data_IF_964068577142
#
_entry.id   IF_964068577142
#
_cell.length_a   1.000
_cell.length_b   1.000
_cell.length_c   1.000
_cell.angle_alpha   90.00
_cell.angle_beta   90.00
_cell.angle_gamma   90.00
#
_symmetry.space_group_name_H-M   'P 1'
#
loop_
_entity.id
_entity.type
_entity.pdbx_description
1 polymer ?
#
# COMPACT_ATOMS: atom_id res chain seq x y z
N UNK A 1 -15.09 14.15 5.09
CA UNK A 1 -14.56 13.91 6.43
C UNK A 1 -15.66 13.14 7.09
N UNK A 2 -15.50 11.54 7.47
CA UNK A 2 -16.72 11.06 8.11
C UNK A 2 -16.28 10.29 9.82
N UNK A 3 -16.66 11.10 10.52
CA UNK A 3 -16.95 10.87 11.83
C UNK A 3 -17.69 9.97 12.49
N UNK A 4 -16.98 8.47 13.28
CA UNK A 4 -18.13 7.83 13.86
C UNK A 4 -17.94 7.85 15.39
N UNK A 5 -18.97 7.99 15.65
CA UNK A 5 -19.12 7.69 17.28
C UNK A 5 -20.24 6.93 17.93
N UNK A 6 -19.67 6.24 18.64
CA UNK A 6 -20.52 5.21 19.94
C UNK A 6 -21.34 6.33 20.58
N UNK A 7 -22.13 6.94 20.09
CA UNK A 7 -23.18 7.87 21.06
C UNK A 7 -24.71 7.22 21.27
N UNK A 8 -24.79 6.81 22.51
CA UNK A 8 -26.65 6.27 22.60
C UNK A 8 -27.15 7.45 21.98
N UNK A 9 -27.04 8.46 21.47
CA UNK A 9 -28.26 9.41 21.22
C UNK A 9 -28.00 10.11 19.66
N UNK A 10 -27.12 9.35 18.61
CA UNK A 10 -27.83 9.41 17.05
C UNK A 10 -27.73 7.79 17.04
N UNK A 11 -29.10 7.44 16.29
CA UNK A 11 -29.47 6.11 15.54
C UNK A 11 -28.76 5.45 14.53
N UNK A 12 -27.65 6.01 13.95
CA UNK A 12 -26.57 5.13 13.44
C UNK A 12 -25.53 4.56 13.79
N UNK A 13 -25.62 3.07 14.97
CA UNK A 13 -25.06 2.67 14.85
C UNK A 13 -24.09 1.82 13.83
N UNK A 14 -22.53 1.76 13.85
CA UNK A 14 -21.78 1.55 13.02
C UNK A 14 -21.60 -0.35 13.30
N UNK A 15 -22.44 -1.27 13.00
CA UNK A 15 -22.23 -2.65 13.22
C UNK A 15 -20.70 -3.44 12.23
N UNK A 16 -20.90 -2.41 11.20
CA UNK A 16 -19.81 -3.30 10.13
C UNK A 16 -18.91 -2.52 9.39
N UNK A 17 -18.10 -2.76 9.10
CA UNK A 17 -16.97 -2.10 8.29
C UNK A 17 -16.44 -3.02 7.32
N UNK A 18 -16.66 -2.35 6.06
CA UNK A 18 -15.90 -3.61 4.62
C UNK A 18 -14.91 -3.07 4.20
N UNK A 19 -13.83 -3.65 4.19
CA UNK A 19 -12.50 -2.99 3.41
C UNK A 19 -12.13 -4.36 2.32
N UNK A 20 -11.32 -3.40 0.89
CA UNK A 20 -10.87 -4.07 0.58
C UNK A 20 -9.29 -4.45 0.53
N UNK A 21 -8.56 -5.42 0.44
CA UNK A 21 -6.93 -5.71 0.75
C UNK A 21 -6.53 -4.76 0.43
N UNK A 22 -5.68 -4.19 1.16
CA UNK A 22 -4.48 -3.09 1.14
C UNK A 22 -5.43 -1.65 0.99
N UNK A 23 -6.92 -1.80 1.20
CA UNK A 23 -7.60 -0.58 1.73
C UNK A 23 -7.49 0.32 3.28
N UNK A 24 -7.26 1.46 3.35
CA UNK A 24 -7.54 2.11 5.10
C UNK A 24 -8.76 2.07 5.20
N UNK A 25 -9.42 2.06 6.41
CA UNK A 25 -10.79 2.82 6.52
C UNK A 25 -10.08 4.50 6.34
N UNK A 26 -11.15 5.30 6.42
CA UNK A 26 -11.04 6.87 7.32
C UNK A 26 -10.47 6.31 8.67
N UNK A 27 -10.13 7.46 9.30
CA UNK A 27 -9.71 7.53 10.59
C UNK A 27 -10.62 7.20 11.48
N UNK A 28 -11.48 6.15 12.20
CA UNK A 28 -12.58 5.89 12.88
C UNK A 28 -12.26 6.59 14.54
N UNK A 29 -13.14 7.45 14.90
CA UNK A 29 -13.01 7.89 16.18
C UNK A 29 -13.84 6.92 16.92
N UNK A 30 -13.60 6.94 18.39
CA UNK A 30 -13.95 6.17 19.41
C UNK A 30 -14.12 6.67 20.42
N UNK A 31 -15.15 7.45 21.26
CA UNK A 31 -15.70 7.80 22.90
C UNK A 31 -16.33 6.68 23.64
N UNK A 32 -15.58 6.72 24.81
CA UNK A 32 -16.40 6.04 26.07
C UNK A 32 -17.38 6.68 26.29
N UNK A 33 -18.47 6.16 26.98
CA UNK A 33 -20.00 6.41 26.90
C UNK A 33 -20.36 7.20 28.17
N UNK A 34 -19.11 7.23 28.81
CA UNK A 34 -19.07 8.12 30.16
C UNK A 34 -18.40 9.33 30.57
N UNK A 35 -18.10 10.20 31.19
CA UNK A 35 -17.90 11.71 31.31
C UNK A 35 -16.79 11.44 32.09
N UNK A 36 -16.68 10.56 33.09
CA UNK A 36 -15.97 9.97 34.18
C UNK A 36 -14.75 8.50 33.22
N UNK A 37 -15.01 8.18 32.39
CA UNK A 37 -13.74 7.50 32.10
C UNK A 37 -12.86 7.77 31.20
N UNK A 38 -11.84 8.02 32.61
CA UNK A 38 -10.88 7.92 31.85
C UNK A 38 -10.25 6.69 31.36
N UNK A 39 -10.19 6.77 29.87
CA UNK A 39 -10.23 6.09 28.55
C UNK A 39 -9.00 4.86 28.93
N UNK A 40 -9.32 3.94 30.21
CA UNK A 40 -8.56 2.54 30.22
C UNK A 40 -9.62 1.64 29.83
N UNK A 41 -10.32 1.56 28.26
CA UNK A 41 -10.87 0.76 27.48
C UNK A 41 -9.45 -0.01 26.38
N UNK A 42 -9.35 -1.40 26.46
CA UNK A 42 -8.74 -1.56 25.84
C UNK A 42 -9.10 -2.65 24.73
N UNK A 43 -8.85 -2.46 23.37
CA UNK A 43 -9.55 -2.81 22.20
C UNK A 43 -9.11 -4.35 22.15
N UNK A 44 -9.79 -5.25 22.27
CA UNK A 44 -9.69 -6.69 21.91
C UNK A 44 -9.60 -6.99 20.29
N UNK A 45 -8.70 -7.33 19.79
CA UNK A 45 -9.06 -7.88 18.36
C UNK A 45 -8.57 -9.46 18.40
N UNK A 46 -9.57 -10.00 17.88
CA UNK A 46 -9.51 -11.27 18.15
C UNK A 46 -9.38 -12.39 16.54
N UNK A 47 -8.72 -11.84 15.72
CA UNK A 47 -7.73 -12.10 14.37
C UNK A 47 -6.56 -11.43 14.15
N UNK A 48 -5.51 -10.97 14.78
CA UNK A 48 -4.56 -9.98 14.35
C UNK A 48 -3.89 -10.28 12.91
N UNK A 49 -3.72 -11.97 12.47
CA UNK A 49 -3.48 -12.00 11.42
C UNK A 49 -3.90 -11.52 10.19
N UNK A 50 -4.81 -10.76 10.22
CA UNK A 50 -6.05 -10.65 8.67
C UNK A 50 -6.06 -8.77 9.17
N UNK A 51 -5.99 -8.23 10.08
CA UNK A 51 -6.42 -7.04 9.90
C UNK A 51 -5.49 -5.98 10.95
N UNK A 52 -4.42 -5.02 10.88
CA UNK A 52 -3.74 -4.06 11.25
C UNK A 52 -4.57 -2.73 12.31
N UNK A 53 -4.45 -2.96 12.96
CA UNK A 53 -4.42 -1.66 13.66
C UNK A 53 -3.39 -0.78 14.21
N UNK A 54 -3.97 0.24 13.63
CA UNK A 54 -2.52 1.58 14.10
C UNK A 54 -3.70 2.71 15.33
N UNK A 55 -3.01 2.59 16.51
CA UNK A 55 -3.79 3.99 17.45
C UNK A 55 -2.90 5.64 16.24
N UNK A 56 -3.72 6.17 15.80
CA UNK A 56 -3.03 7.53 15.69
C UNK A 56 -3.25 8.43 16.67
N UNK A 57 -2.58 9.19 16.96
CA UNK A 57 -2.40 10.23 18.09
C UNK A 57 -3.29 11.31 17.78
N UNK A 58 -3.92 11.29 18.95
CA UNK A 58 -5.31 12.25 19.17
C UNK A 58 -4.60 12.91 20.20
N UNK A 59 -4.51 14.31 20.22
CA UNK A 59 -4.28 15.34 21.09
C UNK A 59 -4.88 15.47 22.21
N UNK A 60 -4.63 14.60 23.66
CA UNK A 60 -5.23 14.39 25.00
C UNK A 60 -5.57 15.59 25.41
N UNK A 61 -6.96 15.58 25.48
CA UNK A 61 -8.27 16.48 25.92
C UNK A 61 -8.51 15.95 27.20
N UNK A 62 -8.50 15.87 28.16
CA UNK A 62 -8.94 15.26 29.21
C UNK A 62 -10.42 15.73 29.65
N UNK A 63 -10.72 16.37 28.54
CA UNK A 63 -12.75 16.65 28.76
C UNK A 63 -13.19 16.35 27.50
N UNK A 64 -12.52 15.50 26.65
CA UNK A 64 -12.95 15.03 25.54
C UNK A 64 -11.70 13.94 24.87
N UNK A 65 -11.96 12.91 26.03
CA UNK A 65 -10.66 11.87 24.64
C UNK A 65 -11.56 11.26 23.77
N UNK A 66 -10.81 10.64 22.84
CA UNK A 66 -11.18 10.22 21.73
C UNK A 66 -10.15 9.06 21.36
N UNK A 67 -10.19 8.31 21.02
CA UNK A 67 -9.60 7.46 20.06
C UNK A 67 -8.73 6.99 18.91
N UNK A 68 -8.61 7.18 18.03
CA UNK A 68 -9.15 7.17 16.50
C UNK A 68 -7.71 6.43 15.90
N UNK A 69 -8.42 5.18 15.41
CA UNK A 69 -8.13 3.87 15.03
C UNK A 69 -8.13 4.04 12.96
N UNK A 70 -7.18 3.45 12.49
CA UNK A 70 -7.08 3.46 11.27
C UNK A 70 -6.65 1.62 11.14
N UNK A 71 -7.84 1.01 10.28
CA UNK A 71 -7.73 -0.53 10.10
C UNK A 71 -7.43 -0.49 8.60
N UNK A 72 -6.16 -1.76 8.38
CA UNK A 72 -5.91 -1.82 6.99
C UNK A 72 -6.09 -3.17 6.98
N UNK A 73 -6.66 -3.59 5.91
CA UNK A 73 -7.23 -5.06 5.88
C UNK A 73 -5.87 -5.47 4.52
N UNK A 74 -5.39 -6.41 5.67
CA UNK A 74 -3.67 -7.67 4.60
C UNK A 74 -4.65 -8.85 3.96
N UNK A 75 -5.55 -9.47 4.46
CA UNK A 75 -6.46 -10.78 4.12
C UNK A 75 -7.45 -10.48 3.40
N UNK A 76 -8.14 -11.16 2.98
CA UNK A 76 -9.32 -11.78 2.83
C UNK A 76 -10.06 -12.50 4.05
N UNK A 77 -11.14 -11.96 4.72
CA UNK A 77 -11.45 -12.94 5.71
C UNK A 77 -12.32 -11.84 6.85
N UNK A 78 -13.15 -12.35 7.48
CA UNK A 78 -13.64 -11.46 8.45
C UNK A 78 -12.97 -11.31 10.08
N UNK A 79 -13.09 -10.00 10.90
CA UNK A 79 -12.70 -10.05 12.04
C UNK A 79 -13.74 -9.47 12.82
N UNK A 80 -13.62 -9.40 14.19
CA UNK A 80 -14.31 -8.81 15.43
C UNK A 80 -13.63 -7.88 16.36
N UNK A 81 -13.85 -6.82 16.02
CA UNK A 81 -13.29 -5.52 17.24
C UNK A 81 -14.53 -5.85 18.40
N UNK A 82 -13.18 -5.84 19.65
CA UNK A 82 -14.72 -5.52 20.94
C UNK A 82 -13.73 -4.75 21.76
N UNK A 83 -14.65 -3.35 22.12
CA UNK A 83 -13.61 -2.33 22.97
C UNK A 83 -14.63 -2.84 24.31
N UNK A 84 -13.73 -3.50 25.27
CA UNK A 84 -14.06 -3.20 26.78
C UNK A 84 -13.56 -2.25 27.47
N UNK A 85 -14.24 -1.80 28.79
CA UNK A 85 -13.95 -1.11 29.61
C UNK A 85 -12.95 -2.45 31.02
N UNK A 86 -12.16 -2.03 31.51
CA UNK A 86 -11.53 -3.09 32.13
C UNK A 86 -11.35 -2.11 33.49
N UNK A 87 -11.94 -2.46 34.64
CA UNK A 87 -12.46 -2.36 35.58
C UNK A 87 -11.30 -2.23 36.71
N UNK A 88 -10.75 -1.80 37.70
CA UNK A 88 -10.02 -1.95 38.84
C UNK A 88 -10.71 -3.45 39.36
N UNK A 89 -11.69 -3.46 39.78
CA UNK A 89 -12.45 -4.59 40.41
C UNK A 89 -13.99 -4.85 39.46
N UNK A 90 -14.19 -6.32 39.84
CA UNK A 90 -15.79 -6.35 39.06
C UNK A 90 -15.17 -7.01 37.51
N UNK A 91 -15.95 -7.33 36.81
CA UNK A 91 -15.88 -8.07 35.28
C UNK A 91 -15.90 -6.68 34.70
N UNK A 92 -15.29 -7.04 33.74
CA UNK A 92 -15.23 -6.84 31.77
C UNK A 92 -16.64 -6.33 31.86
N UNK A 93 -16.53 -5.32 31.47
CA UNK A 93 -17.66 -4.86 30.46
C UNK A 93 -17.49 -4.43 28.91
N UNK A 94 -18.31 -4.93 27.88
CA UNK A 94 -17.90 -4.70 26.67
C UNK A 94 -18.93 -3.45 26.33
N UNK A 95 -17.98 -1.86 25.78
CA UNK A 95 -18.47 -1.17 25.71
C UNK A 95 -18.73 -0.85 24.05
N UNK A 96 -18.44 -1.53 23.32
CA UNK A 96 -18.60 -1.98 21.89
C UNK A 96 -18.34 -2.94 20.83
N UNK A 97 -19.03 -3.47 20.15
CA UNK A 97 -18.47 -4.51 18.97
C UNK A 97 -18.68 -3.89 17.68
N UNK A 98 -17.45 -3.87 16.96
CA UNK A 98 -18.09 -3.87 15.31
C UNK A 98 -17.15 -5.41 14.50
N UNK A 99 -17.91 -5.46 13.43
CA UNK A 99 -17.42 -6.51 12.44
C UNK A 99 -16.60 -6.27 11.31
N UNK A 100 -15.18 -6.34 11.21
CA UNK A 100 -14.48 -5.92 10.26
C UNK A 100 -14.87 -7.29 8.33
N UNK A 101 -15.33 -6.71 7.51
CA UNK A 101 -14.73 -7.44 6.42
C UNK A 101 -14.02 -7.44 5.44
N UNK A 102 -13.18 -7.81 5.17
CA UNK A 102 -12.27 -7.69 4.45
C UNK A 102 -12.35 -8.79 2.99
N UNK A 103 -12.33 -8.09 1.91
CA UNK A 103 -12.66 -8.95 0.87
C UNK A 103 -11.25 -8.74 -0.21
N UNK A 104 -11.24 -9.48 -1.17
CA UNK A 104 -10.45 -9.64 -2.08
C UNK A 104 -10.58 -8.76 -3.19
N UNK A 105 -9.88 -7.72 -3.42
CA UNK A 105 -9.91 -6.71 -4.68
C UNK A 105 -9.46 -7.54 -6.00
N UNK A 106 -10.61 -8.57 -6.77
CA UNK A 106 -10.77 -9.16 -8.09
C UNK A 106 -9.80 -9.37 -8.07
N UNK A 107 -10.09 -11.01 -8.75
CA UNK A 107 -9.63 -12.44 -8.74
C UNK A 107 -8.22 -12.06 -9.97
N UNK A 108 -7.84 -11.31 -11.16
CA UNK A 108 -7.14 -11.02 -12.29
C UNK A 108 -5.88 -10.68 -11.94
N UNK A 109 -5.12 -9.91 -10.98
CA UNK A 109 -3.90 -9.41 -11.02
C UNK A 109 -2.84 -10.21 -10.06
N UNK A 110 -1.72 -10.42 -10.21
CA UNK A 110 -0.60 -11.12 -9.01
C UNK A 110 -0.39 -9.50 -7.73
N UNK A 111 -0.33 -8.43 -8.47
CA UNK A 111 0.04 -7.67 -7.69
C UNK A 111 -1.30 -6.42 -7.49
N UNK A 112 -1.76 -5.62 -6.32
CA UNK A 112 -2.68 -4.94 -6.43
C UNK A 112 -2.24 -3.46 -5.76
N UNK A 113 -1.62 -2.25 -6.57
CA UNK A 113 -1.73 -1.00 -6.27
C UNK A 113 -2.59 -0.04 -5.70
N UNK A 114 -2.89 0.56 -4.35
CA UNK A 114 -4.19 0.70 -3.79
C UNK A 114 -3.72 2.44 -3.74
N UNK A 115 -2.84 2.97 -4.05
CA UNK A 115 -2.37 4.58 -3.73
C UNK A 115 -1.21 4.50 -2.64
N UNK A 116 -1.53 3.86 -1.45
CA UNK A 116 -0.48 4.06 -0.44
C UNK A 116 0.27 2.58 -0.50
N UNK A 117 0.02 1.23 -0.98
CA UNK A 117 0.49 0.35 -0.66
C UNK A 117 0.45 -0.61 -2.16
N UNK A 118 1.52 -1.65 -2.28
CA UNK A 118 1.84 -2.44 -3.41
C UNK A 118 1.68 -3.65 -2.47
N UNK A 119 0.26 -4.19 -3.02
CA UNK A 119 0.12 -5.75 -2.32
C UNK A 119 0.44 -6.72 -3.39
N UNK A 120 1.24 -7.59 -2.81
CA UNK A 120 1.64 -8.75 -3.46
C UNK A 120 0.99 -10.30 -3.15
N UNK A 121 0.17 -10.75 -3.78
CA UNK A 121 -1.02 -11.80 -3.24
C UNK A 121 -0.62 -13.44 -4.23
N UNK A 122 -0.65 -13.38 -4.87
CA UNK A 122 -0.43 -14.35 -6.29
C UNK A 122 0.66 -14.47 -6.72
N UNK A 123 1.14 -15.52 -7.15
CA UNK A 123 2.69 -15.78 -7.55
C UNK A 123 3.83 -15.30 -6.81
N UNK A 124 3.75 -15.40 -5.70
CA UNK A 124 4.27 -15.11 -4.27
C UNK A 124 5.38 -16.78 -4.40
N UNK A 125 6.87 -15.88 -3.84
CA UNK A 125 8.00 -17.56 -3.92
C UNK A 125 7.87 -18.12 -3.20
N UNK A 126 7.81 -19.51 -2.99
CA UNK A 126 7.29 -20.41 -1.59
C UNK A 126 7.96 -19.87 -0.80
N UNK A 127 9.00 -19.64 -1.13
CA UNK A 127 10.26 -18.82 0.58
C UNK A 127 9.18 -17.38 1.50
N UNK A 128 8.84 -16.87 0.15
CA UNK A 128 7.76 -15.84 1.25
C UNK A 128 6.57 -15.98 1.22
N UNK A 129 5.50 -17.29 1.18
CA UNK A 129 4.47 -17.73 1.26
C UNK A 129 3.48 -17.35 2.41
N UNK A 130 4.73 -17.45 3.46
CA UNK A 130 4.23 -17.06 4.83
C UNK A 130 2.34 -17.39 5.22
N UNK A 131 2.20 -16.76 5.93
CA UNK A 131 0.82 -17.13 6.78
C UNK A 131 -0.43 -15.75 5.87
N UNK A 132 0.21 -15.64 4.75
CA UNK A 132 -0.56 -14.22 4.04
C UNK A 132 0.27 -13.68 3.23
N UNK A 133 -0.61 -12.35 2.40
CA UNK A 133 0.17 -11.94 1.36
C UNK A 133 1.02 -10.85 1.89
N UNK A 134 2.54 -10.57 0.67
CA UNK A 134 3.10 -9.42 1.24
C UNK A 134 2.40 -7.84 0.67
N UNK A 135 2.97 -7.46 2.09
CA UNK A 135 2.61 -5.61 1.71
C UNK A 135 3.51 -4.81 1.73
N UNK A 136 3.49 -3.89 1.02
CA UNK A 136 5.11 -2.64 1.00
C UNK A 136 4.57 -1.41 0.70
N UNK A 137 5.02 -0.95 1.58
CA UNK A 137 4.67 0.84 1.32
C UNK A 137 4.65 1.04 0.25
N UNK A 138 3.82 2.15 -0.88
CA UNK A 138 3.81 2.24 -1.91
C UNK A 138 3.28 3.85 -2.21
N UNK A 139 3.98 4.51 -3.09
CA UNK A 139 3.70 6.22 -3.63
C UNK A 139 3.63 6.25 -5.22
N UNK A 140 3.17 7.32 -5.77
CA UNK A 140 3.26 7.71 -6.84
C UNK A 140 2.62 8.98 -7.19
N UNK A 141 2.99 9.99 -7.96
CA UNK A 141 2.65 11.26 -8.35
C UNK A 141 3.85 12.11 -7.56
N UNK A 142 3.75 13.03 -8.37
CA UNK A 142 4.65 14.63 -8.17
C UNK A 142 4.09 15.00 -6.24
N UNK A 143 5.27 15.83 -5.52
CA UNK A 143 4.62 16.18 -4.25
C UNK A 143 3.35 16.94 -4.94
N UNK A 144 2.40 17.01 -4.14
CA UNK A 144 1.25 17.85 -4.66
C UNK A 144 0.08 17.63 -5.47
N UNK A 145 0.97 16.39 -6.20
CA UNK A 145 -0.22 15.57 -7.17
C UNK A 145 -0.41 13.82 -7.13
N UNK A 146 -0.19 14.08 -5.74
CA UNK A 146 -0.49 12.65 -4.98
C UNK A 146 -1.69 11.74 -4.44
N UNK A 147 -2.80 12.44 -5.92
CA UNK A 147 -4.18 12.10 -5.21
C UNK A 147 -4.84 11.29 -6.94
N UNK A 148 -5.48 10.37 -6.94
CA UNK A 148 -5.93 9.40 -7.48
C UNK A 148 -6.54 10.54 -9.08
N UNK A 149 -7.42 11.75 -8.35
CA UNK A 149 -8.20 12.45 -9.35
C UNK A 149 -7.12 13.34 -10.55
N UNK A 150 -5.65 12.90 -10.26
CA UNK A 150 -5.42 13.68 -10.32
C UNK A 150 -4.24 12.82 -12.04
N UNK A 151 -4.27 12.04 -12.10
CA UNK A 151 -3.88 10.53 -12.52
C UNK A 151 -3.92 10.97 -13.89
N UNK A 152 -5.04 11.78 -14.53
CA UNK A 152 -4.97 12.22 -15.89
C UNK A 152 -3.85 13.53 -15.95
N UNK A 153 -2.97 14.12 -14.83
CA UNK A 153 -2.22 15.38 -14.84
C UNK A 153 -0.72 14.85 -15.37
N UNK A 154 -0.40 14.89 -16.56
CA UNK A 154 0.98 14.74 -17.23
C UNK A 154 2.06 14.92 -17.13
N UNK A 155 3.32 14.02 -16.78
CA UNK A 155 4.14 14.10 -16.34
C UNK A 155 4.13 14.72 -14.31
N UNK A 156 2.78 14.68 -13.84
CA UNK A 156 2.92 15.31 -12.12
C UNK A 156 1.75 14.12 -11.28
N UNK A 157 1.10 13.57 -12.38
CA UNK A 157 -0.07 12.37 -11.53
C UNK A 157 0.52 11.63 -11.36
N UNK A 158 -0.65 10.80 -10.53
CA UNK A 158 0.15 9.14 -9.81
C UNK A 158 -0.54 8.82 -11.50
N UNK A 159 0.81 7.27 -10.76
CA UNK A 159 -0.07 5.88 -12.07
C UNK A 159 -1.67 5.93 -12.23
N UNK A 160 -1.74 5.74 -13.75
CA UNK A 160 -3.48 5.77 -14.01
C UNK A 160 -4.07 4.16 -13.54
N UNK A 161 -5.36 4.05 -13.27
CA UNK A 161 -6.11 3.34 -12.73
C UNK A 161 -6.20 2.24 -14.42
N UNK A 162 -5.68 1.48 -14.19
CA UNK A 162 -5.55 -0.11 -15.02
C UNK A 162 -5.07 -1.28 -14.62
N UNK A 163 -5.04 -2.02 -15.63
CA UNK A 163 -4.40 -3.38 -15.53
C UNK A 163 -3.16 -2.87 -16.42
N UNK A 164 -1.56 -4.03 -15.89
CA UNK A 164 -0.41 -3.86 -16.68
C UNK A 164 0.16 -4.84 -16.34
N UNK A 165 1.26 -5.13 -17.21
CA UNK A 165 1.61 -6.45 -16.62
C UNK A 165 3.68 -6.07 -17.29
N UNK A 166 4.72 -6.74 -16.50
CA UNK A 166 5.95 -6.49 -16.48
C UNK A 166 6.29 -7.93 -16.65
N UNK A 167 7.72 -8.28 -17.02
CA UNK A 167 8.32 -9.46 -17.01
C UNK A 167 9.52 -9.05 -15.56
N UNK A 168 9.86 -10.52 -14.89
CA UNK A 168 10.23 -10.58 -13.72
C UNK A 168 11.51 -11.29 -14.13
N UNK A 169 11.64 -11.42 -15.22
CA UNK A 169 13.25 -11.86 -15.70
C UNK A 169 13.97 -10.77 -15.58
N UNK A 170 15.66 -10.31 -15.36
CA UNK A 170 16.65 -10.26 -15.53
C UNK A 170 16.27 -9.51 -17.07
N UNK A 171 16.47 -8.01 -16.97
CA UNK A 171 16.76 -7.71 -18.80
C UNK A 171 18.02 -7.91 -19.39
N UNK A 172 17.94 -8.83 -20.54
CA UNK A 172 19.06 -9.11 -21.37
C UNK A 172 19.82 -7.69 -22.14
N UNK A 173 18.88 -7.24 -21.98
CA UNK A 173 20.26 -5.49 -22.06
C UNK A 173 20.70 -4.71 -20.81
N UNK A 174 20.87 -5.79 -19.75
CA UNK A 174 21.73 -5.11 -18.43
C UNK A 174 22.98 -4.59 -18.19
N UNK A 175 23.90 -5.24 -19.37
CA UNK A 175 25.13 -5.04 -19.55
C UNK A 175 25.53 -3.64 -20.17
N UNK A 176 24.48 -3.28 -20.76
CA UNK A 176 24.78 -1.96 -21.66
C UNK A 176 23.24 -1.13 -20.81
N UNK A 177 22.63 -1.43 -19.90
CA UNK A 177 21.93 -0.43 -18.97
C UNK A 177 23.39 0.07 -17.83
N UNK A 178 23.89 -1.10 -17.11
CA UNK A 178 25.18 -0.39 -16.47
C UNK A 178 26.05 -0.23 -17.27
N UNK A 179 26.35 -0.01 -18.08
CA UNK A 179 28.04 0.42 -19.11
C UNK A 179 27.06 1.84 -19.21
N UNK A 180 26.16 2.63 -20.03
CA UNK A 180 25.23 3.65 -19.83
C UNK A 180 25.36 4.67 -18.80
N UNK A 181 24.82 3.36 -17.47
CA UNK A 181 25.02 4.54 -15.96
C UNK A 181 26.33 4.65 -15.57
N UNK A 182 27.54 4.16 -16.42
CA UNK A 182 29.03 4.31 -16.12
C UNK A 182 29.34 5.55 -16.56
N UNK A 183 28.76 5.72 -17.51
CA UNK A 183 29.50 6.64 -18.66
C UNK A 183 28.51 8.38 -18.12
N UNK A 184 27.50 7.88 -17.72
CA UNK A 184 26.42 9.29 -17.36
C UNK A 184 25.60 9.91 -18.39
N UNK A 185 25.34 8.21 -19.14
CA UNK A 185 24.52 8.68 -20.55
C UNK A 185 22.82 9.01 -20.19
N UNK A 186 22.29 9.77 -21.22
CA UNK A 186 20.93 9.94 -20.54
C UNK A 186 20.25 8.65 -20.66
N UNK A 187 19.15 8.39 -19.42
CA UNK A 187 18.22 7.72 -19.45
C UNK A 187 18.38 6.69 -20.68
N UNK A 188 18.70 5.44 -20.71
CA UNK A 188 18.67 4.07 -21.98
C UNK A 188 17.44 3.93 -21.88
N UNK A 189 16.29 4.20 -22.74
CA UNK A 189 15.37 4.16 -23.00
C UNK A 189 15.05 2.89 -23.73
N UNK A 190 14.55 1.59 -22.55
CA UNK A 190 14.66 -0.03 -22.93
C UNK A 190 13.62 0.03 -23.29
N UNK A 191 13.48 0.13 -24.69
CA UNK A 191 11.90 -1.17 -24.96
C UNK A 191 11.87 -2.14 -24.31
N UNK A 192 12.65 -2.62 -24.08
CA UNK A 192 12.74 -3.91 -23.62
C UNK A 192 12.26 -4.49 -21.87
N UNK A 193 11.01 -5.07 -22.05
CA UNK A 193 10.78 -5.29 -20.60
C UNK A 193 11.33 -6.20 -19.73
N UNK A 194 11.80 -6.02 -18.45
CA UNK A 194 12.73 -6.83 -17.21
C UNK A 194 13.05 -5.85 -16.55
N UNK A 195 13.51 -6.78 -15.09
CA UNK A 195 14.30 -6.20 -14.09
C UNK A 195 15.23 -5.64 -14.37
N UNK A 196 15.80 -4.48 -14.29
CA UNK A 196 16.73 -3.80 -14.28
C UNK A 196 17.42 -3.46 -13.01
N UNK A 197 18.64 -3.56 -12.93
CA UNK A 197 19.40 -3.25 -11.59
C UNK A 197 20.28 -1.93 -12.16
N UNK A 198 20.43 -0.82 -11.17
CA UNK A 198 20.81 0.30 -11.59
C UNK A 198 22.04 0.89 -10.08
N UNK A 199 23.01 0.44 -10.16
CA UNK A 199 23.83 0.13 -9.14
C UNK A 199 24.42 1.88 -8.61
N UNK A 200 23.98 3.06 -9.52
CA UNK A 200 24.05 3.97 -9.31
C UNK A 200 23.06 5.12 -9.37
N UNK A 201 21.32 4.47 -8.94
CA UNK A 201 20.53 5.39 -9.36
C UNK A 201 19.96 5.93 -10.50
N UNK A 202 21.13 5.20 -11.42
CA UNK A 202 20.17 5.37 -12.94
C UNK A 202 20.65 6.37 -13.87
N UNK A 203 20.89 6.18 -15.07
CA UNK A 203 21.75 6.64 -15.97
C UNK A 203 22.38 8.30 -16.18
N UNK A 204 23.41 8.62 -15.66
CA UNK A 204 23.73 10.23 -15.93
C UNK A 204 24.32 10.19 -14.59
N UNK A 205 25.29 11.52 -14.30
CA UNK A 205 25.28 11.84 -12.86
C UNK A 205 23.57 12.11 -12.42
N UNK A 206 23.57 10.99 -11.76
CA UNK A 206 22.71 10.55 -10.94
C UNK A 206 20.76 11.41 -10.72
N UNK A 207 19.98 11.27 -11.59
CA UNK A 207 18.83 11.18 -10.50
C UNK A 207 18.52 9.73 -9.54
N UNK A 208 19.40 10.66 -7.98
CA UNK A 208 18.90 9.42 -7.43
C UNK A 208 17.25 8.77 -6.89
N UNK A 209 16.52 9.09 -7.65
CA UNK A 209 15.16 9.43 -8.15
C UNK A 209 14.38 7.91 -8.70
N UNK A 210 15.03 7.08 -9.11
CA UNK A 210 15.22 5.60 -9.23
C UNK A 210 15.49 4.58 -8.45
N UNK A 211 16.19 4.75 -7.58
CA UNK A 211 16.20 3.53 -6.20
C UNK A 211 17.82 2.57 -7.09
N UNK A 212 18.00 1.52 -6.82
CA UNK A 212 18.50 0.59 -7.55
C UNK A 212 17.82 -0.52 -8.20
N UNK A 213 16.57 -0.76 -8.81
CA UNK A 213 15.85 -1.59 -8.88
C UNK A 213 14.60 -1.19 -9.49
N UNK A 214 14.83 -1.37 -10.66
CA UNK A 214 13.21 -0.90 -11.53
C UNK A 214 12.75 -1.88 -12.63
N UNK A 215 11.41 -1.72 -12.91
CA UNK A 215 11.09 -2.75 -13.74
C UNK A 215 9.63 -1.86 -14.50
N UNK A 216 9.74 -1.86 -15.87
CA UNK A 216 9.01 -1.30 -17.03
C UNK A 216 7.43 -1.78 -16.74
N UNK A 217 6.46 -1.06 -16.89
CA UNK A 217 5.30 -1.53 -16.86
C UNK A 217 4.76 -1.42 -18.01
N UNK A 218 4.18 -2.36 -18.78
CA UNK A 218 3.34 -1.75 -19.93
C UNK A 218 2.09 -2.08 -19.66
N UNK A 219 1.14 -1.16 -19.99
CA UNK A 219 -0.48 -1.15 -20.14
C UNK A 219 -1.47 -2.11 -20.98
N UNK A 220 -2.06 -3.08 -19.75
CA UNK A 220 -2.72 -4.12 -21.02
C UNK A 220 -4.52 -3.20 -21.04
N UNK A 221 -4.99 -2.60 -19.92
CA UNK A 221 -6.23 -1.84 -19.86
C UNK A 221 -6.43 -0.88 -19.09
N UNK A 222 -7.14 0.07 -19.48
CA UNK A 222 -7.28 1.40 -18.55
C UNK A 222 -6.98 2.43 -19.42
N UNK A 223 -7.40 3.71 -19.23
CA UNK A 223 -6.98 5.01 -19.70
C UNK A 223 -5.31 5.63 -19.33
N UNK A 224 -4.43 5.59 -20.50
CA UNK A 224 -3.25 5.79 -20.06
C UNK A 224 -3.01 7.67 -19.94
N UNK A 225 -4.49 8.42 -20.41
CA UNK A 225 -4.32 9.93 -20.66
C UNK A 225 -3.25 10.34 -21.50
N UNK A 226 -2.89 9.46 -22.52
CA UNK A 226 -1.51 9.46 -23.49
C UNK A 226 -0.22 9.66 -22.76
N UNK A 227 -0.22 9.04 -21.77
CA UNK A 227 0.89 9.37 -20.73
C UNK A 227 1.37 7.46 -20.99
N UNK A 228 2.93 7.33 -20.21
CA UNK A 228 3.62 6.27 -21.03
C UNK A 228 4.97 6.13 -20.13
N UNK A 229 5.78 5.13 -20.46
CA UNK A 229 6.83 4.56 -19.80
C UNK A 229 6.98 4.41 -18.28
N UNK A 230 5.93 3.98 -17.62
CA UNK A 230 5.77 3.47 -16.39
C UNK A 230 6.54 2.68 -15.88
N UNK A 231 6.93 2.79 -14.45
CA UNK A 231 7.86 1.70 -13.44
C UNK A 231 7.39 1.32 -12.38
N UNK A 232 7.57 0.26 -11.76
CA UNK A 232 8.32 0.40 -10.30
C UNK A 232 9.68 0.02 -10.07
N UNK A 233 9.92 0.74 -9.26
CA UNK A 233 11.32 1.31 -8.77
C UNK A 233 11.38 1.30 -6.92
N UNK A 234 12.62 1.14 -6.58
CA UNK A 234 13.05 1.16 -4.87
C UNK A 234 13.21 2.46 -4.80
N UNK A 235 13.36 3.96 -5.58
CA UNK A 235 14.03 5.24 -4.90
C UNK A 235 12.99 5.22 -3.43
N UNK A 236 13.62 6.34 -2.67
CA UNK A 236 13.10 6.33 -1.53
C UNK A 236 12.96 8.07 -1.03
N UNK A 237 12.68 8.47 -1.98
CA UNK A 237 12.00 10.36 -2.20
C UNK A 237 10.55 10.47 -1.72
N UNK A 238 9.64 9.06 -1.91
CA UNK A 238 8.68 9.60 -1.19
C UNK A 238 7.32 10.09 -2.63
N UNK A 239 8.32 10.28 -3.62
CA UNK A 239 7.03 10.76 -4.66
C UNK A 239 7.19 9.75 -6.29
N UNK A 240 7.15 10.30 -7.55
CA UNK A 240 6.94 9.86 -8.82
C UNK A 240 6.76 10.59 -9.94
N UNK A 241 7.13 10.91 -10.92
CA UNK A 241 6.52 11.35 -12.09
C UNK A 241 5.46 10.07 -12.85
N UNK A 242 4.38 9.40 -12.00
CA UNK A 242 3.95 8.28 -12.52
C UNK A 242 3.76 7.02 -12.25
N UNK A 243 5.31 6.96 -11.93
CA UNK A 243 5.60 5.66 -11.52
C UNK A 243 5.17 5.10 -10.28
N UNK A 244 5.41 3.84 -9.70
CA UNK A 244 5.27 3.88 -8.58
C UNK A 244 6.54 3.06 -8.00
N UNK A 245 6.65 4.16 -6.74
CA UNK A 245 8.19 3.84 -6.12
C UNK A 245 7.33 2.89 -4.82
N UNK A 246 8.27 1.83 -4.44
CA UNK A 246 7.90 0.56 -3.87
C UNK A 246 9.34 0.67 -2.42
N UNK A 247 8.64 0.58 -1.27
CA UNK A 247 9.67 0.49 -0.45
C UNK A 247 9.45 -0.65 0.25
N UNK A 248 9.60 -1.00 1.28
CA UNK A 248 9.97 -2.58 2.34
C UNK A 248 8.82 -2.50 3.32
N UNK A 249 8.06 -3.56 3.47
CA UNK A 249 7.23 -4.42 4.41
C UNK A 249 7.39 -4.33 5.62
N UNK A 250 6.42 -4.37 6.53
CA UNK A 250 6.67 -4.13 7.80
C UNK A 250 7.65 -4.97 8.36
N UNK A 251 8.45 -6.27 7.77
CA UNK A 251 9.18 -7.06 8.29
C UNK A 251 10.77 -6.34 7.93
N UNK A 252 10.54 -5.49 7.21
CA UNK A 252 11.91 -5.02 6.41
C UNK A 252 11.76 -5.51 5.02
N UNK A 253 11.19 -6.38 4.21
CA UNK A 253 11.45 -6.90 3.43
C UNK A 253 11.52 -5.91 1.94
N UNK A 254 12.73 -5.90 0.87
CA UNK A 254 11.64 -4.75 0.07
C UNK A 254 11.80 -5.59 -1.19
N UNK A 255 11.00 -5.12 -1.82
CA UNK A 255 10.21 -5.85 -2.75
C UNK A 255 11.00 -6.33 -3.95
N UNK A 256 12.09 -5.92 -4.42
CA UNK A 256 12.50 -5.87 -5.33
C UNK A 256 13.45 -7.46 -5.34
N UNK A 257 14.30 -7.77 -4.12
CA UNK A 257 14.75 -8.63 -3.17
C UNK A 257 13.62 -10.06 -3.16
N UNK A 258 12.23 -9.91 -3.16
CA UNK A 258 11.34 -11.07 -3.19
C UNK A 258 10.83 -10.96 -4.58
N UNK A 259 11.02 -10.28 -6.14
CA UNK A 259 11.20 -10.08 -7.06
C UNK A 259 12.12 -10.89 -7.75
N UNK A 260 13.23 -10.81 -7.20
CA UNK A 260 14.50 -11.84 -7.60
C UNK A 260 14.48 -12.77 -7.42
N UNK A 261 14.09 -13.27 -5.84
CA UNK A 261 13.63 -14.18 -5.57
C UNK A 261 12.48 -15.23 -6.45
N UNK A 262 11.71 -14.94 -6.85
CA UNK A 262 10.36 -15.35 -7.65
C UNK A 262 11.01 -15.35 -8.94
N UNK A 263 11.82 -14.45 -9.74
CA UNK A 263 12.18 -14.62 -11.07
C UNK A 263 13.36 -15.57 -11.34
N UNK A 264 13.92 -16.29 -9.73
CA UNK A 264 14.90 -17.12 -10.29
C UNK A 264 14.16 -18.69 -9.73
N UNK A 265 13.21 -18.53 -9.47
CA UNK A 265 12.29 -19.76 -8.99
C UNK A 265 11.23 -20.31 -10.03
N UNK A 266 11.69 -19.80 -11.03
CA UNK A 266 10.56 -19.94 -12.28
C UNK A 266 11.14 -20.43 -13.40
N UNK A 267 11.06 -21.73 -14.16
CA UNK A 267 11.33 -22.12 -15.04
C UNK A 267 11.27 -21.81 -16.46
N UNK A 268 10.57 -20.72 -16.34
CA UNK A 268 10.18 -19.60 -17.89
C UNK A 268 10.59 -18.35 -17.33
N UNK A 269 10.13 -17.33 -18.47
CA UNK A 269 10.57 -15.63 -18.08
C UNK A 269 9.31 -15.60 -18.04
N UNK A 270 8.87 -15.58 -15.97
CA UNK A 270 7.56 -15.10 -15.98
C UNK A 270 7.28 -13.57 -16.22
N UNK A 271 5.88 -13.58 -16.24
CA UNK A 271 5.17 -12.36 -16.22
C UNK A 271 4.41 -11.97 -15.58
N UNK A 272 4.45 -10.99 -14.81
CA UNK A 272 2.94 -10.52 -13.43
C UNK A 272 2.71 -9.56 -13.99
N UNK A 273 0.84 -9.86 -13.48
CA UNK A 273 0.07 -8.20 -13.77
C UNK A 273 -0.29 -7.74 -12.43
N UNK A 274 0.01 -6.45 -12.90
CA UNK A 274 -0.20 -5.32 -11.79
C UNK A 274 -1.86 -4.54 -11.78
N UNK A 275 -2.80 -4.08 -10.56
CA UNK A 275 -3.71 -3.80 -11.35
C UNK A 275 -3.44 -2.25 -10.08
N UNK A 276 -4.12 -1.41 -10.82
CA UNK A 276 -3.83 -0.06 -10.06
C UNK A 276 -5.39 -0.03 -9.95
N UNK A 277 -5.26 0.53 -8.58
CA UNK A 277 -6.79 0.98 -8.49
C UNK A 277 -7.22 1.84 -7.27
N UNK A 278 -7.24 2.83 -6.87
CA UNK A 278 -7.43 3.63 -5.89
C UNK A 278 -9.27 3.35 -5.59
N UNK A 279 -9.09 3.01 -4.49
CA UNK A 279 -10.89 3.01 -3.12
C UNK A 279 -11.76 4.33 -3.65
N UNK A 280 -11.23 5.39 -3.88
CA UNK A 280 -12.06 6.70 -4.46
C UNK A 280 -10.77 7.49 -5.12
N UNK A 281 -11.85 8.39 -5.43
CA UNK A 281 -10.96 9.29 -7.00
C UNK A 281 -9.91 10.14 -6.26
N UNK A 282 -10.88 10.70 -4.67
CA UNK A 282 -9.37 11.19 -4.10
C UNK A 282 -8.80 10.54 -3.07
N UNK A 283 -8.43 9.45 -3.57
CA UNK A 283 -7.25 8.54 -2.91
C UNK A 283 -5.88 9.09 -2.91
N UNK A 284 -5.07 9.61 -1.54
CA UNK A 284 -4.37 10.20 -1.07
C UNK A 284 -3.24 8.67 -1.62
N UNK A 285 -1.88 8.97 -2.21
CA UNK A 285 -0.60 8.21 -2.67
C UNK A 285 0.29 8.40 -0.82
N UNK A 286 0.89 7.83 -0.60
CA UNK A 286 1.65 7.64 0.42
C UNK A 286 2.65 8.65 0.47
N UNK A 287 2.88 9.67 -0.20
CA UNK A 287 4.00 10.52 -0.11
C UNK A 287 5.23 10.54 0.67
N UNK A 288 5.27 9.33 0.70
CA UNK A 288 6.61 8.85 1.40
C UNK A 288 6.65 7.31 1.31
N UNK A 289 7.93 6.87 0.79
CA UNK A 289 8.37 5.45 1.03
C UNK A 289 9.14 5.05 2.48
N UNK A 290 8.65 4.38 3.19
CA UNK A 290 9.71 3.93 4.02
C UNK A 290 11.27 3.72 3.82
N UNK A 291 12.17 3.71 4.49
CA UNK A 291 13.85 2.46 4.59
C UNK A 291 13.58 1.65 5.18
#
# INVERSE_FOLDING_TARGET
MTYFCFQRSQNDRVSRVSLNVGEETQPMMWKGEKPDDNVHAVLFHHDPGRVFLEETRASYNPQSSYRVFALTGRTPGSGRFEAVEVPRTGALRTLGQFDLDVRDAVAEADLVYTGKFLYWRRSMPAALRGAGPLLYAATSGLVGHQIGTMQNSKDHGPLPEGLYSFLTHIDPRQGSIEAANQRGDKAVANPEEGLQFLPVGGNGPVFPDWGTFRVRLTPIKGNMFGRGGFYLHNSHKGYSHGCIEVGVNADGLDFFSGLLAYAGSQPRKPKLVLRVKYSYPETLTLGKTLR
#
